data_IF_643808330641
#
_entry.id   IF_643808330641
#
_cell.length_a   1.000
_cell.length_b   1.000
_cell.length_c   1.000
_cell.angle_alpha   90.00
_cell.angle_beta   90.00
_cell.angle_gamma   90.00
#
_symmetry.space_group_name_H-M   'P 1'
#
loop_
_entity.id
_entity.type
_entity.pdbx_description
1 polymer ?
#
# COMPACT_ATOMS: atom_id res chain seq x y z
N UNK A 1 -9.89 8.02 -12.24
CA UNK A 1 -9.09 8.76 -11.20
C UNK A 1 -9.59 9.08 -10.03
N UNK A 2 -9.51 8.56 -8.70
CA UNK A 2 -10.30 9.25 -7.41
C UNK A 2 -9.65 9.97 -7.15
N UNK A 3 -9.89 11.71 -7.98
CA UNK A 3 -10.00 13.07 -6.92
C UNK A 3 -9.04 13.37 -6.45
N UNK A 4 -7.81 13.87 -6.19
CA UNK A 4 -7.04 15.16 -6.09
C UNK A 4 -6.87 16.02 -6.48
N UNK A 5 -6.39 17.37 -6.82
CA UNK A 5 -5.86 18.41 -7.37
C UNK A 5 -4.51 18.10 -6.99
N UNK A 6 -3.92 17.54 -5.99
CA UNK A 6 -2.13 17.26 -5.84
C UNK A 6 -1.77 16.30 -6.66
N UNK A 7 -3.29 15.23 -7.02
CA UNK A 7 -2.43 13.95 -7.87
C UNK A 7 -2.33 14.54 -9.38
N UNK A 8 -3.17 15.77 -9.89
CA UNK A 8 -2.86 16.17 -11.17
C UNK A 8 -1.30 17.04 -11.15
N UNK A 9 -1.18 18.02 -10.43
CA UNK A 9 -0.56 19.13 -9.69
C UNK A 9 1.34 17.78 -9.95
N UNK A 10 1.09 16.63 -9.09
CA UNK A 10 2.42 16.34 -9.32
C UNK A 10 2.69 15.39 -10.47
N UNK A 11 1.12 14.99 -11.72
CA UNK A 11 1.71 14.36 -12.90
C UNK A 11 1.80 15.32 -13.70
N UNK A 12 1.74 16.59 -14.13
CA UNK A 12 2.08 17.62 -14.30
C UNK A 12 2.99 18.20 -14.42
N UNK A 13 3.75 18.48 -12.89
CA UNK A 13 4.90 18.77 -12.68
C UNK A 13 6.10 18.00 -13.10
N UNK A 14 5.74 16.07 -13.25
CA UNK A 14 6.79 15.62 -13.88
C UNK A 14 6.97 15.57 -15.01
N UNK A 15 5.94 15.61 -15.79
CA UNK A 15 5.47 15.52 -17.47
C UNK A 15 6.82 17.17 -17.69
N UNK A 16 6.12 18.45 -17.11
CA UNK A 16 7.52 18.86 -17.56
C UNK A 16 8.70 18.89 -17.02
N UNK A 17 9.42 18.43 -15.97
CA UNK A 17 10.36 17.59 -16.07
C UNK A 17 11.23 17.10 -17.06
N UNK A 18 10.11 16.01 -17.86
CA UNK A 18 10.79 15.40 -18.49
C UNK A 18 10.69 15.59 -20.12
N UNK A 19 9.76 16.59 -19.91
CA UNK A 19 9.57 17.15 -22.17
C UNK A 19 10.93 18.13 -22.16
N UNK A 20 11.14 17.81 -22.86
CA UNK A 20 12.77 18.19 -23.27
C UNK A 20 12.28 19.14 -24.85
N UNK A 21 11.52 19.94 -24.89
CA UNK A 21 10.88 20.93 -25.68
C UNK A 21 9.41 21.58 -24.77
N UNK A 22 9.29 22.81 -25.01
CA UNK A 22 8.05 23.62 -24.89
C UNK A 22 7.00 22.74 -24.72
N UNK A 23 6.76 21.24 -25.56
CA UNK A 23 5.18 20.98 -25.37
C UNK A 23 5.58 19.87 -24.47
N UNK A 24 4.62 19.63 -23.86
CA UNK A 24 4.42 17.98 -23.55
C UNK A 24 3.77 17.11 -24.23
N UNK A 25 4.03 16.22 -24.40
CA UNK A 25 3.63 15.27 -25.38
C UNK A 25 3.45 13.95 -24.24
N UNK A 26 2.48 13.69 -25.28
CA UNK A 26 1.92 12.07 -24.08
C UNK A 26 2.99 11.17 -23.92
N UNK A 27 3.79 11.25 -24.52
CA UNK A 27 5.10 9.88 -24.08
C UNK A 27 6.06 10.79 -22.71
N UNK A 28 5.74 12.17 -22.41
CA UNK A 28 6.16 12.73 -21.33
C UNK A 28 5.17 11.70 -20.08
N UNK A 29 3.83 11.79 -20.18
CA UNK A 29 2.98 10.97 -19.00
C UNK A 29 3.42 9.70 -18.72
N UNK A 30 2.97 9.53 -17.51
CA UNK A 30 3.70 8.37 -17.04
C UNK A 30 2.85 6.77 -17.95
N UNK A 31 3.62 5.63 -17.49
CA UNK A 31 2.35 4.91 -18.21
C UNK A 31 1.08 4.74 -18.15
N UNK A 32 1.07 4.56 -16.81
CA UNK A 32 -0.27 4.84 -15.96
C UNK A 32 -1.24 5.65 -16.25
N UNK A 33 -0.93 6.82 -16.89
CA UNK A 33 -1.68 8.15 -17.31
C UNK A 33 -2.29 7.58 -18.60
N UNK A 34 -0.83 7.11 -19.52
CA UNK A 34 -1.49 6.92 -20.94
C UNK A 34 -2.04 5.01 -21.41
N UNK A 35 -1.41 4.54 -20.26
CA UNK A 35 -2.44 3.08 -20.26
C UNK A 35 -3.39 2.89 -19.37
N UNK A 36 -5.05 2.89 -19.69
CA UNK A 36 -5.74 2.87 -18.49
C UNK A 36 -5.71 1.69 -17.96
N UNK A 37 -5.37 0.75 -18.68
CA UNK A 37 -5.63 -1.00 -18.18
C UNK A 37 -4.16 -1.23 -17.31
N UNK A 38 -2.98 -0.51 -17.30
CA UNK A 38 -2.07 -0.22 -16.14
C UNK A 38 -2.51 0.51 -14.97
N UNK A 39 -3.47 1.24 -15.32
CA UNK A 39 -4.08 2.12 -14.16
C UNK A 39 -4.96 1.20 -13.31
N UNK A 40 -5.99 0.26 -14.01
CA UNK A 40 -6.78 -0.80 -13.61
C UNK A 40 -6.00 -1.85 -12.94
N UNK A 41 -4.69 -2.45 -13.60
CA UNK A 41 -4.31 -3.36 -12.72
C UNK A 41 -3.40 -3.44 -11.14
N UNK A 42 -3.18 -1.95 -11.75
CA UNK A 42 -2.61 -0.86 -10.50
C UNK A 42 -4.07 -0.87 -8.85
N UNK A 43 -4.45 -0.29 -9.42
CA UNK A 43 -6.31 -0.66 -8.80
C UNK A 43 -6.69 -2.18 -8.33
N UNK A 44 -6.76 -2.79 -9.53
CA UNK A 44 -6.97 -4.22 -8.84
C UNK A 44 -6.07 -4.96 -7.67
N UNK A 45 -4.80 -4.37 -7.72
CA UNK A 45 -3.75 -4.70 -6.80
C UNK A 45 -3.87 -4.26 -5.53
N UNK A 46 -4.22 -2.79 -5.59
CA UNK A 46 -4.30 -1.63 -4.84
C UNK A 46 -6.16 -2.70 -3.54
N UNK A 47 -7.41 -3.15 -4.53
CA UNK A 47 -8.22 -3.38 -4.11
C UNK A 47 -7.85 -5.04 -3.33
N UNK A 48 -7.33 -6.13 -4.11
CA UNK A 48 -6.66 -6.83 -3.22
C UNK A 48 -6.09 -6.96 -2.02
N UNK A 49 -5.88 -5.43 -1.60
CA UNK A 49 -5.39 -5.09 -0.13
C UNK A 49 -6.56 -4.34 0.73
N UNK A 50 -7.43 -4.49 0.20
CA UNK A 50 -8.50 -4.00 1.45
C UNK A 50 -10.06 -4.57 0.39
N UNK A 51 -9.95 -5.56 1.18
CA UNK A 51 -11.49 -6.95 0.73
C UNK A 51 -12.42 -5.63 1.56
N UNK A 52 -13.49 -5.27 0.88
CA UNK A 52 -14.23 -4.22 1.46
C UNK A 52 -15.51 -5.24 2.36
N UNK A 53 -15.35 -4.95 3.88
CA UNK A 53 -15.75 -5.68 4.59
C UNK A 53 -17.65 -5.57 4.81
N UNK A 54 -18.25 -6.49 3.94
CA UNK A 54 -19.41 -6.56 3.71
C UNK A 54 -20.46 -6.78 5.36
N UNK A 55 -20.19 -5.60 6.04
CA UNK A 55 -20.77 -5.47 7.67
C UNK A 55 -22.11 -6.26 7.50
N UNK A 56 -23.16 -6.25 6.35
CA UNK A 56 -24.48 -6.83 6.34
C UNK A 56 -24.69 -7.72 6.42
N UNK A 57 -24.10 -8.89 6.44
CA UNK A 57 -23.74 -10.22 6.68
C UNK A 57 -23.50 -10.70 8.37
N UNK A 58 -23.12 -9.66 8.97
CA UNK A 58 -22.51 -9.76 10.28
C UNK A 58 -21.56 -10.31 10.35
N UNK A 59 -20.58 -9.29 10.73
CA UNK A 59 -18.97 -9.32 10.87
C UNK A 59 -18.78 -9.91 12.64
N UNK A 60 -17.78 -9.90 12.96
CA UNK A 60 -16.86 -10.54 14.15
C UNK A 60 -16.19 -9.44 14.04
N UNK A 61 -16.08 -8.37 14.93
CA UNK A 61 -15.29 -7.29 14.98
C UNK A 61 -13.62 -7.64 15.18
N UNK A 62 -13.44 -8.61 15.92
CA UNK A 62 -12.24 -8.94 17.19
C UNK A 62 -11.47 -9.81 15.53
N UNK A 63 -12.20 -10.31 15.22
CA UNK A 63 -11.80 -11.34 13.87
C UNK A 63 -11.10 -10.19 12.64
N UNK A 64 -12.12 -9.50 12.25
CA UNK A 64 -11.41 -8.50 11.09
C UNK A 64 -10.26 -7.80 11.81
N UNK A 65 -10.34 -7.23 13.12
CA UNK A 65 -9.16 -6.44 13.90
C UNK A 65 -7.96 -7.14 13.05
N UNK A 66 -8.17 -8.35 13.75
CA UNK A 66 -6.72 -9.12 13.96
C UNK A 66 -6.18 -10.09 12.18
N UNK A 67 -7.30 -9.74 11.41
CA UNK A 67 -7.02 -9.98 10.27
C UNK A 67 -6.07 -8.91 9.77
N UNK A 68 -6.68 -7.61 9.80
CA UNK A 68 -5.73 -6.10 9.89
C UNK A 68 -4.65 -6.07 9.88
N UNK A 69 -4.47 -6.46 11.78
CA UNK A 69 -3.28 -6.50 12.32
C UNK A 69 -2.41 -7.79 11.62
N UNK A 70 -2.92 -8.60 11.20
CA UNK A 70 -1.61 -9.39 10.65
C UNK A 70 -1.30 -8.86 9.37
N UNK A 71 -2.11 -8.95 8.63
CA UNK A 71 -1.49 -8.08 7.28
C UNK A 71 -0.77 -6.88 7.38
N UNK A 72 -1.02 -6.21 8.30
CA UNK A 72 -0.05 -4.87 8.59
C UNK A 72 1.36 -5.46 8.95
N UNK A 73 1.56 -6.42 9.81
CA UNK A 73 2.43 -7.19 10.32
C UNK A 73 3.46 -7.66 9.25
N UNK A 74 2.66 -8.55 8.82
CA UNK A 74 3.67 -9.05 7.59
C UNK A 74 4.17 -8.39 6.49
N UNK A 75 3.36 -7.43 5.75
CA UNK A 75 3.82 -6.10 4.84
C UNK A 75 4.94 -5.32 5.29
N UNK A 76 5.06 -5.00 6.86
CA UNK A 76 6.25 -4.43 7.75
C UNK A 76 6.92 -5.42 7.63
N UNK A 77 6.76 -6.40 7.36
CA UNK A 77 8.67 -7.65 7.62
C UNK A 77 8.88 -7.72 6.71
N UNK A 78 7.87 -7.90 5.17
CA UNK A 78 8.08 -7.65 3.82
C UNK A 78 9.19 -6.60 3.36
N UNK A 79 8.79 -5.67 3.81
CA UNK A 79 9.72 -4.30 3.74
C UNK A 79 10.43 -3.82 3.78
N UNK A 80 10.66 -4.83 5.05
CA UNK A 80 11.97 -4.55 6.14
C UNK A 80 13.10 -5.49 6.45
N UNK A 81 12.66 -6.93 5.18
CA UNK A 81 13.49 -8.06 5.12
C UNK A 81 13.61 -9.04 6.51
N UNK A 82 12.33 -8.70 7.16
CA UNK A 82 12.16 -9.93 8.04
C UNK A 82 12.95 -9.20 9.58
N UNK A 83 13.46 -7.71 9.29
CA UNK A 83 13.98 -7.39 10.64
C UNK A 83 13.14 -6.44 11.59
N UNK A 84 12.63 -7.17 12.88
CA UNK A 84 11.64 -7.09 13.71
C UNK A 84 11.83 -5.58 14.26
N UNK A 85 12.55 -5.20 14.27
CA UNK A 85 13.00 -3.94 14.60
C UNK A 85 12.99 -2.43 13.97
N UNK A 86 12.85 -3.32 12.64
CA UNK A 86 12.49 -1.73 11.45
C UNK A 86 11.30 -2.11 11.80
N UNK A 87 10.89 -3.45 11.47
CA UNK A 87 9.25 -3.70 11.30
C UNK A 87 8.75 -2.65 12.25
N UNK A 88 9.12 -3.29 13.40
CA UNK A 88 8.34 -2.40 14.74
C UNK A 88 8.15 -0.74 14.51
N UNK A 89 8.98 -0.12 14.27
CA UNK A 89 9.53 1.24 14.03
C UNK A 89 8.84 1.72 12.94
N UNK A 90 8.50 0.94 11.82
CA UNK A 90 7.58 1.32 10.63
C UNK A 90 6.10 1.40 10.96
N UNK A 91 5.94 0.42 12.20
CA UNK A 91 4.67 0.47 12.45
C UNK A 91 4.39 1.50 13.60
N UNK A 92 5.58 1.78 14.10
CA UNK A 92 5.23 2.81 15.33
C UNK A 92 4.88 1.99 16.42
N UNK A 93 5.09 1.01 17.25
CA UNK A 93 5.39 0.21 17.95
C UNK A 93 6.80 0.09 18.81
N UNK A 94 6.55 -0.56 20.09
CA UNK A 94 7.83 -0.86 20.34
C UNK A 94 7.93 -2.32 20.15
N UNK A 95 9.02 -2.77 20.14
CA UNK A 95 9.80 -4.19 19.53
C UNK A 95 9.22 -5.18 20.41
N UNK A 96 8.76 -5.18 22.11
CA UNK A 96 8.22 -6.02 22.89
C UNK A 96 6.67 -5.99 22.38
N UNK A 97 5.80 -5.03 22.12
CA UNK A 97 4.84 -5.28 21.50
C UNK A 97 4.44 -6.05 19.94
N UNK A 98 5.73 -6.11 19.27
CA UNK A 98 5.78 -6.29 17.58
C UNK A 98 5.86 -7.84 18.43
N UNK A 99 6.48 -8.41 18.94
CA UNK A 99 7.07 -9.75 19.70
C UNK A 99 6.25 -10.26 19.84
N UNK A 100 5.44 -10.10 21.12
CA UNK A 100 3.94 -10.27 21.62
C UNK A 100 2.86 -10.40 20.81
N UNK A 101 2.85 -9.80 19.44
CA UNK A 101 1.73 -9.74 18.24
C UNK A 101 2.61 -11.37 17.52
N UNK A 102 3.54 -11.23 17.34
CA UNK A 102 3.99 -12.41 16.29
C UNK A 102 3.97 -13.84 16.92
N UNK A 103 4.08 -13.50 18.41
CA UNK A 103 3.39 -14.73 19.12
C UNK A 103 2.38 -15.61 18.81
N UNK A 104 1.52 -14.56 19.74
CA UNK A 104 0.32 -14.44 19.47
C UNK A 104 -0.37 -14.91 17.97
N UNK A 105 -0.13 -14.22 17.22
CA UNK A 105 -0.85 -14.88 15.52
C UNK A 105 0.54 -15.89 14.72
N UNK A 106 1.13 -16.20 15.47
CA UNK A 106 2.42 -17.14 15.00
C UNK A 106 2.49 -17.00 13.54
N UNK A 107 3.32 -15.79 13.33
CA UNK A 107 3.70 -14.95 12.71
C UNK A 107 5.26 -14.94 12.61
N UNK A 108 5.86 -16.16 11.98
CA UNK A 108 7.08 -16.47 11.17
C UNK A 108 7.90 -15.48 9.80
N UNK A 109 9.07 -14.66 10.81
CA UNK A 109 9.27 -13.77 9.59
C UNK A 109 10.05 -14.40 8.79
N UNK A 110 9.62 -14.16 7.44
CA UNK A 110 10.60 -15.46 6.54
C UNK A 110 12.02 -14.21 5.91
N UNK A 111 13.07 -14.76 5.94
CA UNK A 111 14.46 -14.75 5.43
C UNK A 111 14.48 -14.87 3.98
#
# INVERSE_FOLDING_TARGET
FPGNVRELENIIERAVVIAATDEITVECLRPEVRLPELAQERMNQAEGASADIDITRGVNFYDEVKRFEIDLIRRALEQTGGHQSRAARLLGLNATTLNSKLKTYQIKPRF
#
